data_IF_333835392792
#
_entry.id   IF_333835392792
#
_cell.length_a   1.000
_cell.length_b   1.000
_cell.length_c   1.000
_cell.angle_alpha   90.00
_cell.angle_beta   90.00
_cell.angle_gamma   90.00
#
_symmetry.space_group_name_H-M   'P 1'
#
loop_
_entity.id
_entity.type
_entity.pdbx_description
1 polymer ?
#
# COMPACT_ATOMS: atom_id res chain seq x y z
N UNK A 1 17.42 -4.92 3.15
CA UNK A 1 17.45 -5.68 4.21
C UNK A 1 15.67 -5.62 4.37
N UNK A 2 15.10 -4.86 4.69
CA UNK A 2 13.21 -4.54 4.87
C UNK A 2 12.05 -5.29 4.11
N UNK A 3 13.00 -5.19 2.46
CA UNK A 3 11.99 -5.96 1.54
C UNK A 3 12.04 -7.40 1.79
N UNK A 4 13.43 -7.92 2.28
CA UNK A 4 13.70 -9.47 2.53
C UNK A 4 12.63 -10.18 3.73
N UNK A 5 12.34 -8.77 4.57
CA UNK A 5 12.01 -9.41 5.86
C UNK A 5 9.98 -9.32 5.58
N UNK A 6 9.61 -7.94 4.65
CA UNK A 6 8.69 -8.47 4.04
C UNK A 6 7.59 -9.11 3.47
N UNK A 7 9.09 -9.76 2.58
CA UNK A 7 8.35 -10.60 1.61
C UNK A 7 8.44 -12.33 1.95
N UNK A 8 8.73 -12.19 3.26
CA UNK A 8 8.46 -13.39 4.28
C UNK A 8 6.85 -13.56 4.74
N UNK A 9 6.36 -12.58 5.03
CA UNK A 9 5.10 -12.47 5.53
C UNK A 9 3.81 -11.89 4.62
N UNK A 10 3.93 -10.79 3.81
CA UNK A 10 3.48 -10.27 2.31
C UNK A 10 4.06 -10.51 1.27
N UNK A 11 3.03 -10.67 0.36
CA UNK A 11 3.28 -10.59 -1.40
C UNK A 11 4.02 -9.72 -1.85
N UNK A 12 5.31 -9.77 -2.56
CA UNK A 12 5.94 -8.67 -3.20
C UNK A 12 5.12 -7.78 -4.13
N UNK A 13 3.46 -8.04 -4.25
CA UNK A 13 3.24 -7.33 -5.50
C UNK A 13 1.94 -5.73 -4.21
N UNK A 14 2.72 -6.21 -2.70
CA UNK A 14 1.61 -4.83 -2.12
C UNK A 14 2.80 -4.13 -1.81
N UNK A 15 4.03 -4.15 -1.74
CA UNK A 15 5.08 -3.22 -1.43
C UNK A 15 6.23 -2.95 -2.82
N UNK A 16 6.69 -1.72 -2.48
CA UNK A 16 8.24 -1.47 -3.32
C UNK A 16 8.56 0.04 -2.39
N UNK A 17 10.12 -0.11 -2.82
CA UNK A 17 11.15 0.86 -2.21
C UNK A 17 11.03 1.97 -3.73
N UNK A 18 11.13 3.09 -3.52
CA UNK A 18 11.49 4.18 -4.62
C UNK A 18 10.78 4.03 -6.00
N UNK A 19 10.02 3.20 -6.81
CA UNK A 19 9.76 2.71 -7.87
C UNK A 19 8.72 2.47 -7.45
N UNK A 20 7.43 2.92 -8.44
CA UNK A 20 5.91 2.77 -8.41
C UNK A 20 6.03 1.90 -8.90
N UNK A 21 4.76 1.01 -8.13
CA UNK A 21 4.15 -0.35 -8.57
C UNK A 21 2.85 -0.14 -8.34
N UNK A 22 2.06 -0.53 -9.40
CA UNK A 22 0.27 -0.15 -9.60
C UNK A 22 -0.26 -1.53 -7.80
N UNK A 23 -1.03 -0.52 -7.65
CA UNK A 23 -1.52 -1.50 -6.38
C UNK A 23 -0.98 -1.67 -5.34
N UNK A 24 0.43 -1.18 -5.06
CA UNK A 24 1.28 -1.10 -4.00
C UNK A 24 1.53 0.06 -3.36
N UNK A 25 2.20 -0.35 -1.77
CA UNK A 25 2.53 0.72 -0.93
C UNK A 25 3.45 0.70 -1.55
N UNK A 26 4.24 2.06 -1.22
CA UNK A 26 5.54 2.85 -2.15
C UNK A 26 6.09 3.42 -0.79
N UNK A 27 7.62 3.03 -0.58
CA UNK A 27 8.00 3.89 0.54
C UNK A 27 9.56 4.73 -0.58
N UNK A 28 9.09 5.89 -0.41
CA UNK A 28 10.40 6.89 -1.45
C UNK A 28 11.05 8.12 -0.97
N UNK A 29 11.91 8.15 -0.95
CA UNK A 29 12.86 8.95 -0.26
C UNK A 29 12.92 10.55 -1.28
N UNK A 30 12.25 11.63 0.11
CA UNK A 30 11.96 13.02 -0.58
C UNK A 30 13.01 13.80 0.34
N UNK A 31 14.07 14.45 -0.62
CA UNK A 31 14.49 15.84 0.35
C UNK A 31 15.25 15.29 1.55
N UNK A 32 15.53 14.07 1.84
CA UNK A 32 16.41 13.54 3.25
C UNK A 32 15.04 12.67 4.04
N UNK A 33 13.68 13.07 3.55
CA UNK A 33 12.89 12.20 4.92
C UNK A 33 12.46 11.41 3.81
N UNK A 34 11.42 10.51 4.14
CA UNK A 34 10.50 9.25 3.34
C UNK A 34 9.22 9.41 3.54
N UNK A 35 8.70 9.44 1.93
CA UNK A 35 6.85 9.48 1.91
C UNK A 35 6.57 7.72 1.76
N UNK A 36 5.72 7.78 2.23
CA UNK A 36 4.64 6.88 2.19
C UNK A 36 3.43 6.97 1.43
N UNK A 37 3.50 6.38 0.63
CA UNK A 37 2.01 6.17 -0.68
C UNK A 37 1.82 5.20 -0.99
N UNK A 38 0.30 5.18 -1.59
CA UNK A 38 -0.41 4.47 -2.22
C UNK A 38 -0.33 4.49 -3.73
N UNK A 39 0.14 3.42 -4.30
CA UNK A 39 0.12 3.67 -6.18
C UNK A 39 -1.28 3.48 -6.81
N UNK A 40 -2.03 3.97 -6.91
CA UNK A 40 -3.09 3.26 -7.75
C UNK A 40 -3.16 2.41 -8.90
N UNK A 41 -4.22 1.80 -9.44
CA UNK A 41 -4.09 1.13 -10.78
C UNK A 41 -3.23 1.96 -11.93
N UNK A 42 -3.92 3.26 -12.07
CA UNK A 42 -4.00 4.12 -13.07
C UNK A 42 -2.70 4.54 -12.81
N UNK A 43 -1.78 4.30 -12.14
CA UNK A 43 -0.56 5.10 -11.94
C UNK A 43 -0.42 6.47 -10.84
N UNK A 44 -1.40 6.90 -10.84
CA UNK A 44 -1.39 8.12 -9.89
C UNK A 44 -0.74 7.76 -8.39
N UNK A 45 -0.27 8.53 -7.96
CA UNK A 45 0.23 8.28 -6.77
C UNK A 45 -0.78 9.04 -5.48
N UNK A 46 -0.84 8.30 -4.72
CA UNK A 46 -1.76 9.01 -3.15
C UNK A 46 -1.10 8.73 -1.82
N UNK A 47 -0.47 10.16 -1.80
CA UNK A 47 0.36 10.14 -0.79
C UNK A 47 -0.44 9.84 0.71
N UNK A 48 -0.22 9.29 1.60
CA UNK A 48 -0.85 8.42 2.83
C UNK A 48 0.20 9.26 3.84
N UNK A 49 1.36 9.50 4.07
CA UNK A 49 2.01 10.22 4.97
C UNK A 49 3.36 10.45 4.06
N UNK A 50 3.35 11.96 5.03
CA UNK A 50 4.63 12.52 4.75
C UNK A 50 5.76 12.92 5.54
N UNK A 51 6.97 13.42 5.03
CA UNK A 51 8.08 13.42 6.12
C UNK A 51 8.32 13.22 7.29
N UNK A 52 8.92 11.79 7.27
CA UNK A 52 8.93 10.77 8.27
C UNK A 52 10.42 10.63 8.24
N UNK A 53 10.96 10.71 9.27
CA UNK A 53 12.47 9.78 9.73
C UNK A 53 12.19 8.35 9.48
N UNK A 54 13.40 7.78 8.85
CA UNK A 54 13.80 6.64 8.52
C UNK A 54 13.11 5.48 9.35
N UNK A 55 13.23 5.33 10.88
CA UNK A 55 12.67 4.65 11.65
C UNK A 55 11.59 4.46 11.84
N UNK A 56 10.65 6.02 11.78
CA UNK A 56 9.56 6.21 11.13
C UNK A 56 8.40 5.53 10.80
N UNK A 57 9.25 6.07 9.26
CA UNK A 57 8.45 5.54 7.88
C UNK A 57 8.35 4.11 7.60
N UNK A 58 9.66 3.46 8.31
CA UNK A 58 9.47 2.11 8.04
C UNK A 58 8.28 1.06 8.82
N UNK A 59 8.10 1.87 9.84
CA UNK A 59 6.88 1.40 10.84
C UNK A 59 5.73 1.55 9.99
N UNK A 60 5.75 2.77 9.33
CA UNK A 60 4.40 3.19 9.24
C UNK A 60 4.33 2.40 7.84
N UNK A 61 5.09 2.38 7.10
CA UNK A 61 5.27 1.39 5.35
C UNK A 61 4.59 0.06 6.12
N UNK A 62 5.04 -0.30 6.68
CA UNK A 62 4.88 -1.76 7.51
C UNK A 62 3.46 -1.93 7.60
N UNK A 63 3.03 -0.98 8.70
CA UNK A 63 1.17 -0.99 9.08
C UNK A 63 0.71 -1.01 7.54
N UNK A 64 0.63 0.16 6.23
CA UNK A 64 0.07 -0.24 5.84
C UNK A 64 0.10 -0.89 4.87
N UNK A 65 1.24 -1.64 4.69
CA UNK A 65 1.16 -3.13 4.26
C UNK A 65 0.34 -3.99 4.42
N UNK A 66 0.33 -4.44 5.54
CA UNK A 66 -0.71 -5.00 6.25
C UNK A 66 -1.97 -4.67 6.19
N UNK A 67 -2.35 -3.24 6.24
CA UNK A 67 -3.84 -2.77 6.14
C UNK A 67 -4.22 -3.09 4.81
N UNK A 68 -3.46 -3.18 3.69
CA UNK A 68 -3.65 -3.49 2.41
C UNK A 68 -3.58 -4.86 2.09
N UNK A 69 -2.87 -5.73 2.89
CA UNK A 69 -2.83 -7.02 3.02
C UNK A 69 -4.19 -7.71 3.42
N UNK A 70 -4.50 -7.37 4.33
CA UNK A 70 -6.19 -7.45 5.00
C UNK A 70 -7.34 -7.01 4.20
N UNK A 71 -7.42 -6.26 3.59
CA UNK A 71 -8.21 -5.35 2.81
C UNK A 71 -8.67 -6.68 1.31
N UNK A 72 -7.33 -6.95 0.74
CA UNK A 72 -6.95 -7.71 -0.11
C UNK A 72 -7.92 -9.14 0.09
N UNK A 73 -7.85 -9.70 1.10
CA UNK A 73 -8.57 -10.40 1.64
C UNK A 73 -10.00 -10.52 1.95
N UNK A 74 -10.60 -9.28 2.68
CA UNK A 74 -11.58 -9.08 2.83
C UNK A 74 -12.21 -9.23 1.25
N UNK A 75 -11.74 -8.25 0.78
CA UNK A 75 -12.64 -7.76 -0.75
C UNK A 75 -12.27 -9.26 -1.68
N UNK A 76 -12.14 -10.07 -1.58
CA UNK A 76 -11.92 -11.50 -2.23
C UNK A 76 -13.09 -12.49 -1.61
N UNK A 77 -13.47 -12.21 -0.14
CA UNK A 77 -14.42 -12.69 0.35
C UNK A 77 -15.79 -12.16 -0.20
N UNK A 78 -15.97 -10.80 -0.06
CA UNK A 78 -17.01 -9.86 -0.04
C UNK A 78 -17.06 -9.94 -2.02
N UNK A 79 -16.26 -10.12 -2.91
CA UNK A 79 -15.83 -10.46 -4.30
C UNK A 79 -16.95 -11.90 -5.06
N UNK A 80 -16.99 -12.67 -3.85
CA UNK A 80 -17.65 -13.75 -3.75
C UNK A 80 -19.38 -13.99 -3.83
N UNK A 81 -19.64 -12.66 -3.22
CA UNK A 81 -21.24 -12.50 -2.94
C UNK A 81 -21.16 -11.82 -3.89
N UNK A 82 -21.25 -10.27 -4.46
CA UNK A 82 -21.59 -9.22 -5.04
C UNK A 82 -21.05 -8.61 -5.96
N UNK A 83 -19.96 -9.62 -6.44
CA UNK A 83 -18.73 -9.05 -7.66
C UNK A 83 -18.81 -7.35 -7.88
N UNK A 84 -18.14 -6.77 -7.48
CA UNK A 84 -17.83 -5.65 -7.72
C UNK A 84 -17.02 -5.10 -8.63
N UNK A 85 -17.03 -4.31 -9.33
CA UNK A 85 -16.27 -3.84 -10.44
C UNK A 85 -14.61 -3.42 -10.15
N UNK A 86 -13.51 -3.51 -10.44
CA UNK A 86 -12.36 -3.01 -10.26
C UNK A 86 -12.52 -1.42 -9.79
N UNK A 87 -13.10 -0.95 -10.64
CA UNK A 87 -13.52 0.60 -10.22
C UNK A 87 -13.92 0.77 -8.27
N UNK A 88 -14.71 -0.08 -8.06
CA UNK A 88 -15.56 0.10 -7.25
C UNK A 88 -14.54 -0.39 -5.86
N UNK A 89 -13.68 -1.39 -6.34
CA UNK A 89 -12.71 -2.09 -5.16
C UNK A 89 -11.75 -0.97 -5.03
N UNK A 90 -11.38 -0.70 -5.96
CA UNK A 90 -10.21 0.43 -6.05
C UNK A 90 -10.65 1.74 -5.02
N UNK A 91 -11.80 2.20 -4.85
CA UNK A 91 -12.11 3.25 -4.20
C UNK A 91 -12.86 2.68 -3.15
N UNK A 92 -13.01 1.89 -2.49
CA UNK A 92 -13.16 1.01 -1.69
C UNK A 92 -11.80 0.46 -0.39
N UNK A 93 -10.40 0.64 -1.38
CA UNK A 93 -9.44 0.22 -0.96
C UNK A 93 -9.03 1.40 -0.53
N UNK A 94 -9.02 2.53 -1.03
CA UNK A 94 -8.96 4.05 -1.22
C UNK A 94 -9.63 4.55 0.24
N UNK A 95 -10.51 3.92 0.22
CA UNK A 95 -11.04 4.45 1.78
C UNK A 95 -10.78 3.64 2.71
N UNK A 96 -10.43 2.49 2.83
CA UNK A 96 -10.00 1.22 4.46
C UNK A 96 -8.91 1.76 4.41
N UNK A 97 -7.58 2.55 3.53
CA UNK A 97 -6.49 3.67 3.96
C UNK A 97 -6.74 4.41 4.54
N UNK A 98 -8.00 4.96 4.42
CA UNK A 98 -8.17 6.20 5.85
C UNK A 98 -7.89 7.18 4.46
N UNK A 99 -8.05 7.18 3.21
CA UNK A 99 -8.37 8.40 2.45
C UNK A 99 -9.55 9.04 1.60
#
# INVERSE_FOLDING_TARGET
>A
MIIRILAKEFNENLFSLNNSKRGAILLESVNGFYDINYCRLNNEKVNIVSERTFSNAVIVFYNYIRLLFEFENLIKDIASIIQPSEEIKEKLKHCYLGK
#
